data_IF_666744336284
#
_entry.id   IF_666744336284
#
_cell.length_a   1.000
_cell.length_b   1.000
_cell.length_c   1.000
_cell.angle_alpha   90.00
_cell.angle_beta   90.00
_cell.angle_gamma   90.00
#
_symmetry.space_group_name_H-M   'P 1'
#
loop_
_entity.id
_entity.type
_entity.pdbx_description
1 polymer ?
#
# COMPACT_ATOMS: atom_id res chain seq x y z
N UNK A 1 -0.25 -3.48 15.12
CA UNK A 1 1.23 -3.59 15.73
C UNK A 1 1.19 -2.25 15.25
N UNK A 2 1.88 -1.43 15.98
CA UNK A 2 2.35 0.19 16.35
C UNK A 2 3.20 0.19 15.73
N UNK A 3 3.23 1.06 14.57
CA UNK A 3 4.80 1.40 13.95
C UNK A 3 5.25 2.96 14.36
N UNK A 4 6.72 3.06 14.52
CA UNK A 4 7.20 3.95 14.81
C UNK A 4 7.53 4.98 14.44
N UNK A 5 7.61 4.81 12.72
CA UNK A 5 7.63 5.70 11.71
C UNK A 5 6.76 6.16 11.14
N UNK A 6 6.59 6.95 10.80
CA UNK A 6 5.30 7.35 9.68
C UNK A 6 5.39 8.43 8.87
N UNK A 7 5.54 7.77 7.44
CA UNK A 7 5.35 9.11 6.41
C UNK A 7 4.01 9.17 5.58
N UNK A 8 3.33 10.57 4.96
CA UNK A 8 2.29 10.47 4.03
C UNK A 8 2.72 11.16 3.03
N UNK A 9 2.05 10.45 1.66
CA UNK A 9 2.28 11.54 0.41
C UNK A 9 1.24 13.12 0.82
N UNK A 10 1.19 13.98 -0.03
CA UNK A 10 0.28 14.62 -0.19
C UNK A 10 -1.46 14.08 -0.96
N UNK A 11 -2.22 14.77 -1.03
CA UNK A 11 -3.65 14.20 -1.99
C UNK A 11 -2.64 14.04 -3.20
N UNK A 12 -2.61 12.62 -4.16
CA UNK A 12 -2.49 12.28 -5.18
C UNK A 12 -3.62 12.67 -6.13
N UNK A 13 -3.35 12.88 -7.69
CA UNK A 13 -3.43 13.08 -8.70
C UNK A 13 -3.99 11.14 -9.00
N UNK A 14 -5.29 11.00 -9.29
CA UNK A 14 -5.64 9.49 -9.98
C UNK A 14 -4.45 8.21 -10.59
N UNK A 15 -3.89 9.70 -11.16
CA UNK A 15 -2.67 9.16 -12.54
C UNK A 15 -1.29 9.31 -11.50
N UNK A 16 -1.17 9.61 -10.56
CA UNK A 16 0.02 9.61 -9.01
C UNK A 16 0.01 8.49 -8.46
N UNK A 17 -1.27 8.71 -7.66
CA UNK A 17 -1.79 7.19 -6.81
C UNK A 17 -1.30 5.76 -7.67
N UNK A 18 -2.07 5.73 -9.02
CA UNK A 18 -1.90 4.81 -9.51
C UNK A 18 -0.51 4.28 -10.33
N UNK A 19 0.51 5.21 -10.40
CA UNK A 19 1.77 5.02 -10.39
C UNK A 19 2.50 5.09 -9.63
N UNK A 20 2.14 5.48 -8.16
CA UNK A 20 2.47 4.66 -7.09
C UNK A 20 2.65 3.73 -6.35
N UNK A 21 1.55 3.05 -6.73
CA UNK A 21 1.14 1.61 -6.81
C UNK A 21 1.95 0.79 -7.60
N UNK A 22 1.79 1.08 -9.00
CA UNK A 22 2.59 0.21 -9.52
C UNK A 22 4.39 0.26 -9.26
N UNK A 23 4.78 1.35 -8.92
CA UNK A 23 6.06 1.67 -8.42
C UNK A 23 6.39 0.55 -7.27
N UNK A 24 5.21 0.77 -6.28
CA UNK A 24 5.23 -0.11 -4.77
C UNK A 24 5.66 -1.20 -5.36
N UNK A 25 4.45 -2.03 -6.17
CA UNK A 25 4.78 -3.49 -6.78
C UNK A 25 5.43 -4.21 -7.17
N UNK A 26 6.46 -2.93 -8.08
CA UNK A 26 7.62 -3.48 -8.60
C UNK A 26 8.91 -3.54 -7.77
N UNK A 27 8.63 -2.34 -6.92
CA UNK A 27 10.09 -2.65 -5.50
C UNK A 27 9.86 -3.90 -5.07
N UNK A 28 8.85 -4.37 -4.81
CA UNK A 28 8.19 -5.50 -4.31
C UNK A 28 9.42 -6.81 -4.65
N UNK A 29 8.66 -6.71 -5.86
CA UNK A 29 9.19 -7.90 -6.89
C UNK A 29 10.68 -7.81 -7.33
N UNK A 30 11.39 -6.45 -7.86
CA UNK A 30 12.59 -6.43 -7.56
C UNK A 30 13.38 -7.09 -6.14
N UNK A 31 12.62 -6.48 -4.94
CA UNK A 31 13.59 -7.11 -3.59
C UNK A 31 12.79 -8.89 -3.53
N UNK A 32 12.47 -9.35 -4.17
CA UNK A 32 12.17 -10.80 -4.39
C UNK A 32 11.02 -10.92 -3.04
N UNK A 33 10.79 -10.27 -2.40
CA UNK A 33 9.32 -10.39 -1.13
C UNK A 33 8.50 -11.50 -1.96
N UNK A 34 8.85 -12.49 -1.26
CA UNK A 34 7.49 -13.67 -1.48
C UNK A 34 6.57 -13.62 -0.85
N UNK A 35 5.82 -12.71 -0.02
CA UNK A 35 4.76 -12.68 0.56
C UNK A 35 4.25 -11.45 1.20
N UNK A 36 2.57 -10.98 0.86
CA UNK A 36 2.69 -9.71 1.21
C UNK A 36 1.12 -9.97 1.80
N UNK A 37 0.87 -9.14 2.78
CA UNK A 37 -0.44 -9.27 3.42
C UNK A 37 -1.55 -7.97 3.24
N UNK A 38 -2.32 -8.54 2.42
CA UNK A 38 -3.37 -7.73 2.23
C UNK A 38 -4.57 -7.40 2.75
N UNK A 39 -4.75 -6.24 3.06
CA UNK A 39 -5.95 -6.47 4.06
C UNK A 39 -7.32 -5.10 3.63
N UNK A 40 -8.28 -5.73 3.04
CA UNK A 40 -9.32 -4.81 2.60
C UNK A 40 -9.99 -4.15 3.59
N UNK A 41 -10.07 -2.80 3.40
CA UNK A 41 -10.64 -1.85 4.55
C UNK A 41 -12.43 -1.82 4.65
N UNK A 42 -12.92 -0.61 5.08
CA UNK A 42 -14.14 -0.71 5.25
C UNK A 42 -15.18 -1.67 3.93
N UNK A 43 -14.98 -1.43 2.64
CA UNK A 43 -16.45 -1.19 1.84
C UNK A 43 -16.28 -2.51 1.81
N UNK A 44 -14.92 -2.90 1.31
CA UNK A 44 -14.73 -4.40 0.56
C UNK A 44 -14.80 -5.23 1.78
N UNK A 45 -13.65 -5.25 2.69
CA UNK A 45 -13.74 -6.00 3.90
C UNK A 45 -14.98 -6.20 4.31
N UNK A 46 -16.26 -5.80 4.25
CA UNK A 46 -17.31 -6.24 4.74
C UNK A 46 -18.14 -7.39 3.64
N UNK A 47 -17.80 -7.51 3.10
CA UNK A 47 -18.16 -7.92 1.57
C UNK A 47 -17.40 -9.69 1.26
N UNK A 48 -16.07 -8.95 0.80
CA UNK A 48 -15.30 -10.00 0.28
C UNK A 48 -14.38 -10.69 1.07
N UNK A 49 -13.63 -10.08 2.58
CA UNK A 49 -12.40 -10.55 3.12
C UNK A 49 -12.89 -11.00 4.69
N UNK A 50 -13.66 -10.15 5.07
CA UNK A 50 -14.49 -10.51 6.03
C UNK A 50 -13.28 -9.97 7.33
N UNK A 51 -12.56 -8.56 7.01
CA UNK A 51 -11.16 -8.27 8.01
C UNK A 51 -10.42 -9.01 7.67
N UNK A 52 -10.35 -10.23 6.95
CA UNK A 52 -8.87 -10.91 7.45
C UNK A 52 -7.84 -10.99 6.39
N UNK A 53 -6.51 -11.12 7.04
CA UNK A 53 -5.08 -10.18 5.98
C UNK A 53 -5.70 -11.86 4.49
N UNK A 54 -5.32 -11.21 3.59
CA UNK A 54 -4.95 -12.16 2.56
C UNK A 54 -3.65 -12.33 2.11
N UNK A 55 -3.01 -13.27 2.20
CA UNK A 55 -1.80 -13.57 2.00
C UNK A 55 -1.36 -14.04 0.63
N UNK A 56 -0.79 -12.51 -0.43
CA UNK A 56 -0.14 -13.42 -1.70
C UNK A 56 0.71 -12.34 -1.80
N UNK A 57 1.17 -13.18 -3.19
CA UNK A 57 2.87 -12.73 -3.82
C UNK A 57 2.77 -11.76 -4.53
N UNK A 58 3.68 -10.46 -4.49
CA UNK A 58 3.48 -9.16 -5.28
C UNK A 58 3.01 -9.50 -6.08
N UNK A 59 3.49 -10.35 -7.69
CA UNK A 59 3.23 -10.44 -9.19
C UNK A 59 1.69 -10.67 -8.99
N UNK A 60 0.56 -11.22 -7.64
CA UNK A 60 -0.66 -11.67 -7.70
C UNK A 60 -1.62 -10.40 -6.84
N UNK A 61 -0.98 -9.04 -6.58
CA UNK A 61 -1.87 -8.37 -6.07
C UNK A 61 -2.46 -7.86 -6.84
N UNK A 62 -2.24 -7.31 -8.02
CA UNK A 62 -4.02 -6.71 -8.62
C UNK A 62 -4.73 -7.75 -8.67
N UNK A 63 -4.25 -8.91 -9.33
CA UNK A 63 -5.35 -10.20 -9.71
C UNK A 63 -6.41 -10.17 -8.55
N UNK A 64 -5.61 -10.19 -7.22
CA UNK A 64 -6.55 -10.30 -5.86
C UNK A 64 -7.51 -9.31 -5.73
N UNK A 65 -6.63 -7.68 -6.06
CA UNK A 65 -7.68 -6.67 -5.94
C UNK A 65 -8.44 -6.88 -7.27
N UNK A 66 -8.12 -7.28 -8.52
CA UNK A 66 -9.14 -7.71 -9.61
C UNK A 66 -10.58 -8.12 -9.23
N UNK A 67 -9.85 -9.58 -8.73
CA UNK A 67 -11.15 -10.27 -8.04
C UNK A 67 -12.35 -9.42 -6.75
N UNK A 68 -11.73 -9.13 -5.88
CA UNK A 68 -12.50 -8.41 -5.40
C UNK A 68 -13.20 -7.47 -5.67
N UNK A 69 -12.90 -6.72 -6.24
CA UNK A 69 -13.55 -5.48 -7.63
C UNK A 69 -14.88 -6.24 -8.05
N UNK A 70 -14.46 -7.49 -8.13
CA UNK A 70 -15.46 -8.13 -9.30
C UNK A 70 -16.98 -8.91 -8.81
N UNK A 71 -16.82 -8.79 -7.74
CA UNK A 71 -17.79 -9.33 -6.47
C UNK A 71 -18.85 -7.77 -6.29
N UNK A 72 -18.54 -6.58 -6.44
CA UNK A 72 -19.31 -5.90 -6.02
C UNK A 72 -18.38 -4.94 -5.05
N UNK A 73 -17.47 -5.23 -3.80
CA UNK A 73 -17.64 -4.95 -2.42
C UNK A 73 -16.99 -4.02 -2.52
N UNK A 74 -16.50 -3.21 -3.72
CA UNK A 74 -15.17 -2.20 -3.03
C UNK A 74 -14.63 -1.89 -4.74
N UNK A 75 -13.81 -0.96 -4.61
CA UNK A 75 -12.53 -0.50 -5.68
C UNK A 75 -11.86 0.24 -5.24
N UNK A 76 -10.91 -0.32 -6.15
CA UNK A 76 -9.01 0.40 -5.47
C UNK A 76 -9.39 1.69 -6.18
N UNK A 77 -8.84 2.87 -5.18
CA UNK A 77 -8.42 4.46 -5.15
C UNK A 77 -9.82 5.02 -4.96
N UNK A 78 -10.95 4.14 -4.32
CA UNK A 78 -12.02 4.34 -3.33
C UNK A 78 -12.22 3.95 -1.90
N UNK A 79 -11.67 2.59 -1.74
CA UNK A 79 -11.62 2.19 -0.82
C UNK A 79 -10.40 1.64 -0.05
N UNK A 80 -9.92 1.75 0.90
CA UNK A 80 -8.19 1.73 2.01
C UNK A 80 -7.90 0.21 1.47
N UNK A 81 -6.53 -0.01 0.96
CA UNK A 81 -6.26 -1.39 0.43
C UNK A 81 -4.65 -1.11 1.80
N UNK A 82 -4.98 -1.85 2.92
CA UNK A 82 -3.43 -1.98 3.29
C UNK A 82 -2.60 -3.37 2.70
N UNK A 83 -1.12 -2.94 3.04
CA UNK A 83 -0.07 -3.81 2.13
C UNK A 83 0.67 -4.18 3.33
N UNK A 84 1.01 -5.13 4.15
CA UNK A 84 1.77 -5.36 5.16
C UNK A 84 3.10 -6.52 4.42
N UNK A 85 4.60 -5.94 5.15
CA UNK A 85 5.64 -6.80 4.91
C UNK A 85 5.60 -7.25 6.02
N UNK A 86 5.27 -8.21 6.91
CA UNK A 86 5.41 -8.56 8.09
C UNK A 86 7.32 -9.02 8.59
N UNK A 87 7.69 -9.00 7.94
CA UNK A 87 9.61 -9.67 7.92
C UNK A 87 9.80 -8.29 7.80
N UNK A 88 9.90 -6.95 7.31
CA UNK A 88 10.33 -6.24 7.57
C UNK A 88 9.80 -5.09 8.32
N UNK A 89 8.54 -5.27 9.21
CA UNK A 89 7.97 -4.72 10.04
C UNK A 89 7.30 -3.22 9.32
N UNK A 90 7.03 -3.06 8.15
CA UNK A 90 6.11 -2.15 7.34
C UNK A 90 4.91 -2.22 6.74
N UNK A 91 4.40 -1.08 6.41
CA UNK A 91 3.19 -1.21 6.16
C UNK A 91 2.87 0.22 5.36
N UNK A 92 1.62 -0.09 4.58
CA UNK A 92 1.48 0.43 3.17
C UNK A 92 0.46 0.92 3.55
N UNK A 93 -0.90 2.24 3.67
CA UNK A 93 -1.91 2.12 3.35
C UNK A 93 -1.75 2.81 1.84
N UNK A 94 -2.65 2.33 0.74
CA UNK A 94 -3.14 3.36 -0.04
C UNK A 94 -4.91 3.64 0.31
N UNK A 95 -4.98 4.94 0.69
CA UNK A 95 -6.13 5.22 1.00
C UNK A 95 -7.08 5.70 0.46
N UNK A 96 -8.39 5.69 0.48
CA UNK A 96 -9.41 6.64 -0.26
C UNK A 96 -9.51 7.82 -0.66
N UNK A 97 -9.11 8.62 0.01
CA UNK A 97 -8.51 10.28 0.16
C UNK A 97 -7.31 10.20 -1.09
N UNK A 98 -6.92 9.33 -1.97
CA UNK A 98 -5.61 9.26 -2.51
C UNK A 98 -4.27 9.61 -1.87
N UNK A 99 -4.43 9.57 -1.05
CA UNK A 99 -2.57 9.66 -0.54
C UNK A 99 -2.26 7.91 -0.14
N UNK A 100 -0.98 7.81 0.14
CA UNK A 100 -0.43 6.95 0.61
C UNK A 100 0.06 7.33 1.91
N UNK A 101 0.30 6.29 2.64
CA UNK A 101 0.73 6.26 4.11
C UNK A 101 2.23 4.97 3.92
N UNK A 102 3.04 5.34 4.45
CA UNK A 102 4.20 4.28 4.68
C UNK A 102 4.41 4.60 6.16
N UNK A 103 4.45 3.18 6.88
CA UNK A 103 4.61 3.12 8.20
C UNK A 103 5.76 2.24 8.31
N UNK A 104 6.77 2.41 9.63
CA UNK A 104 7.93 1.15 9.70
C UNK A 104 8.31 1.25 10.77
N UNK A 105 8.99 0.39 11.27
CA UNK A 105 9.80 0.22 12.64
C UNK A 105 11.22 0.05 12.53
N UNK A 106 11.57 -0.38 11.31
CA UNK A 106 13.36 -0.66 10.99
C UNK A 106 13.02 -0.26 9.81
N UNK A 107 14.61 0.46 9.44
CA UNK A 107 14.89 0.84 8.80
C UNK A 107 14.83 -0.39 7.50
N UNK A 108 14.84 0.15 6.18
CA UNK A 108 14.72 -1.21 5.76
C UNK A 108 14.68 -0.47 4.06
N UNK A 109 15.70 -1.61 2.98
CA UNK A 109 15.95 -0.96 1.81
C UNK A 109 14.59 -0.39 0.73
N UNK A 110 13.33 -1.21 1.18
CA UNK A 110 12.11 -0.99 0.55
C UNK A 110 11.42 0.47 0.76
N UNK A 111 11.31 0.91 2.47
CA UNK A 111 10.82 2.02 3.16
C UNK A 111 11.84 3.19 2.42
N UNK A 112 13.29 2.83 2.37
CA UNK A 112 14.22 3.77 1.98
C UNK A 112 14.00 4.36 0.44
N UNK A 113 13.86 3.18 -0.31
CA UNK A 113 13.58 3.51 -1.84
C UNK A 113 12.12 4.25 -1.92
N UNK A 114 11.18 3.85 -1.39
CA UNK A 114 9.86 4.54 -1.45
C UNK A 114 10.01 6.14 -0.81
N UNK A 115 10.28 6.44 0.16
CA UNK A 115 10.39 7.58 0.57
C UNK A 115 11.61 8.72 0.07
N UNK A 116 13.16 7.73 -0.83
CA UNK A 116 13.91 8.67 -1.23
C UNK A 116 13.15 9.05 -2.44
N UNK A 117 12.26 8.47 -3.64
CA UNK A 117 11.32 8.05 -5.06
C UNK A 117 10.09 9.64 -3.98
N UNK A 118 9.55 9.18 -3.10
CA UNK A 118 8.52 10.51 -2.85
C UNK A 118 9.24 11.68 -2.69
N UNK A 119 10.42 12.14 -1.95
CA UNK A 119 11.20 13.25 -1.56
C UNK A 119 11.92 13.72 -2.89
N UNK A 120 11.86 13.06 -3.95
CA UNK A 120 12.69 13.57 -5.20
C UNK A 120 11.59 13.91 -5.97
N UNK A 121 9.90 13.58 -5.96
CA UNK A 121 8.92 13.80 -6.83
C UNK A 121 8.38 14.90 -6.10
N UNK A 122 8.85 15.27 -4.79
CA UNK A 122 7.84 16.15 -4.04
C UNK A 122 6.49 15.46 -3.56
N UNK A 123 6.44 14.64 -3.48
CA UNK A 123 5.22 13.69 -3.09
C UNK A 123 5.09 13.84 -1.60
N UNK A 124 5.68 14.28 -0.63
CA UNK A 124 5.48 14.15 0.98
C UNK A 124 4.42 15.20 1.25
N UNK A 125 3.83 14.61 2.37
CA UNK A 125 2.85 15.68 2.47
C UNK A 125 3.87 17.19 3.74
N UNK A 126 3.20 18.21 3.82
CA UNK A 126 4.26 19.05 4.23
C UNK A 126 4.44 19.35 5.62
N UNK A 127 3.47 18.14 6.41
CA UNK A 127 4.01 18.04 7.92
C UNK A 127 5.18 16.85 8.07
N UNK A 128 5.77 16.00 7.02
CA UNK A 128 6.17 15.28 6.82
C UNK A 128 7.97 15.54 6.33
N UNK A 129 7.96 16.91 5.81
CA UNK A 129 8.93 17.27 5.66
C UNK A 129 10.15 18.07 6.71
#
# INVERSE_FOLDING_TARGET
MEYSIKYVTRILSKNEYQNEFDLIINLLQQHRIGQVELLFGFAWGNEYGDWTPLLTHPADIRKEIQKAQSTGAGSFGSDDLFMTLSDLETELLFCHENDVHLAYNQDNPIAGAILEGWRKKGLLHPSCV
#
